data_IF_196835294486
#
_entry.id   IF_196835294486
#
_cell.length_a   1.000
_cell.length_b   1.000
_cell.length_c   1.000
_cell.angle_alpha   90.00
_cell.angle_beta   90.00
_cell.angle_gamma   90.00
#
_symmetry.space_group_name_H-M   'P 1'
#
loop_
_entity.id
_entity.type
_entity.pdbx_description
1 polymer ?
#
# COMPACT_ATOMS: atom_id res chain seq x y z
N UNK A 1 -0.79 19.54 4.84
CA UNK A 1 0.78 18.80 5.38
C UNK A 1 1.19 18.51 3.91
N UNK A 2 2.50 18.66 3.46
CA UNK A 2 3.27 17.90 2.44
C UNK A 2 2.80 16.07 2.60
N UNK A 3 2.95 16.07 1.58
CA UNK A 3 2.97 14.50 1.04
C UNK A 3 4.46 14.02 1.22
N UNK A 4 4.53 12.80 1.80
CA UNK A 4 5.91 12.15 2.20
C UNK A 4 6.70 10.85 1.94
N UNK A 5 7.53 10.97 1.65
CA UNK A 5 8.21 10.15 0.51
C UNK A 5 8.80 9.03 1.44
N UNK A 6 8.01 7.68 1.60
CA UNK A 6 8.24 6.43 2.22
C UNK A 6 9.13 5.77 1.46
N UNK A 7 10.63 5.51 1.99
CA UNK A 7 11.55 4.39 0.83
C UNK A 7 10.97 3.00 0.72
N UNK A 8 11.36 2.29 -0.40
CA UNK A 8 10.97 1.15 -0.46
C UNK A 8 12.07 0.14 -1.40
N UNK A 9 12.91 1.00 -2.14
CA UNK A 9 13.40 0.25 -2.65
C UNK A 9 13.32 -0.44 -4.15
N UNK A 10 12.47 -1.37 -3.67
CA UNK A 10 11.79 -2.09 -4.66
C UNK A 10 10.62 -3.49 -4.63
N UNK A 11 9.68 -3.50 -5.19
CA UNK A 11 8.61 -4.64 -4.53
C UNK A 11 8.73 -5.83 -5.71
N UNK A 12 8.12 -7.15 -5.65
CA UNK A 12 7.88 -8.15 -6.52
C UNK A 12 6.62 -7.78 -7.13
N UNK A 13 6.39 -8.73 -8.36
CA UNK A 13 4.96 -8.84 -9.15
C UNK A 13 5.29 -10.71 -10.14
N UNK A 14 4.01 -10.96 -10.68
CA UNK A 14 4.05 -11.80 -11.47
C UNK A 14 4.64 -10.81 -12.91
N UNK A 15 5.01 -11.57 -13.53
CA UNK A 15 5.11 -11.55 -15.09
C UNK A 15 4.36 -11.07 -15.89
N UNK A 16 2.89 -11.21 -15.58
CA UNK A 16 1.89 -11.08 -16.29
C UNK A 16 1.80 -9.06 -15.52
N UNK A 17 1.41 -9.21 -14.40
CA UNK A 17 1.42 -7.87 -13.53
C UNK A 17 2.39 -6.86 -14.02
N UNK A 18 4.08 -7.35 -14.18
CA UNK A 18 4.74 -6.43 -14.60
C UNK A 18 4.39 -5.51 -16.10
N UNK A 19 4.03 -7.09 -17.01
CA UNK A 19 3.19 -6.14 -18.85
C UNK A 19 2.61 -5.37 -18.55
N UNK A 20 1.35 -5.77 -17.50
CA UNK A 20 -0.04 -4.66 -17.27
C UNK A 20 0.52 -3.56 -16.86
N UNK A 21 1.35 -3.26 -15.78
CA UNK A 21 2.12 -1.98 -14.94
C UNK A 21 2.65 -1.05 -16.58
N UNK A 22 3.40 -1.81 -17.38
CA UNK A 22 3.96 -1.28 -18.49
C UNK A 22 3.19 -0.59 -19.06
N UNK A 23 2.05 -1.42 -19.51
CA UNK A 23 1.33 -1.04 -20.58
C UNK A 23 0.08 0.24 -20.30
N UNK A 24 0.12 0.38 -18.87
CA UNK A 24 -0.84 1.23 -17.84
C UNK A 24 -0.25 2.65 -18.07
N UNK A 25 1.29 2.47 -17.13
CA UNK A 25 2.13 3.09 -17.44
C UNK A 25 2.43 3.95 -18.88
N UNK A 26 2.59 3.53 -19.54
CA UNK A 26 2.65 4.07 -21.26
C UNK A 26 1.53 4.64 -21.97
N UNK A 27 0.22 4.27 -21.48
CA UNK A 27 -0.75 4.81 -21.72
C UNK A 27 -1.36 6.03 -21.17
N UNK A 28 -1.07 6.03 -19.96
CA UNK A 28 -1.63 7.21 -19.20
C UNK A 28 -0.47 7.93 -18.82
N UNK A 29 0.76 7.86 -19.77
CA UNK A 29 1.72 8.97 -18.95
C UNK A 29 2.27 8.95 -17.77
N UNK A 30 1.85 8.24 -16.97
CA UNK A 30 2.01 8.15 -16.00
C UNK A 30 3.70 7.60 -15.20
N UNK A 31 4.19 7.97 -14.16
CA UNK A 31 5.27 6.93 -13.44
C UNK A 31 5.03 5.47 -12.89
N UNK A 32 5.54 4.82 -12.45
CA UNK A 32 5.36 3.80 -11.69
C UNK A 32 5.55 4.08 -10.47
N UNK A 33 6.10 4.82 -9.92
CA UNK A 33 5.90 5.69 -8.43
C UNK A 33 4.70 5.95 -8.10
N UNK A 34 4.01 6.96 -8.94
CA UNK A 34 2.73 7.43 -9.25
C UNK A 34 1.72 6.28 -9.11
N UNK A 35 1.79 5.35 -9.91
CA UNK A 35 0.96 4.00 -9.86
C UNK A 35 0.52 3.20 -8.50
N UNK A 36 2.05 3.20 -7.99
CA UNK A 36 2.01 2.26 -6.99
C UNK A 36 1.77 3.29 -5.55
N UNK A 37 2.11 4.85 -5.53
CA UNK A 37 1.63 5.57 -4.41
C UNK A 37 -0.26 5.44 -4.53
N UNK A 38 -0.58 5.46 -5.48
CA UNK A 38 -2.30 5.46 -5.61
C UNK A 38 -2.49 4.58 -5.60
N UNK A 39 -2.09 2.98 -5.95
CA UNK A 39 -2.64 1.68 -5.71
C UNK A 39 -3.08 2.19 -3.85
N UNK A 40 -1.83 2.10 -3.37
CA UNK A 40 -1.51 1.84 -1.53
C UNK A 40 -2.55 3.35 -0.96
N UNK A 41 -2.86 3.94 -2.00
CA UNK A 41 -3.53 4.97 -1.14
C UNK A 41 -4.80 4.67 -1.43
N UNK A 42 -5.49 3.70 -2.99
CA UNK A 42 -6.94 3.29 -2.75
C UNK A 42 -6.84 2.23 -1.80
N UNK A 43 -5.95 1.23 -1.70
CA UNK A 43 -6.21 0.00 -0.30
C UNK A 43 -6.77 0.92 0.73
N UNK A 44 -5.96 1.94 1.45
CA UNK A 44 -6.13 2.96 2.81
C UNK A 44 -7.45 3.49 2.70
N UNK A 45 -7.61 4.33 1.43
CA UNK A 45 -8.93 5.19 1.68
C UNK A 45 -10.23 4.04 1.43
N UNK A 46 -10.04 2.71 0.57
CA UNK A 46 -11.60 1.59 1.12
C UNK A 46 -11.30 0.98 2.11
N UNK A 47 -10.37 0.94 3.26
CA UNK A 47 -10.48 0.19 4.19
C UNK A 47 -10.24 1.18 5.53
N UNK A 48 -10.51 2.66 5.46
CA UNK A 48 -9.71 3.73 6.17
C UNK A 48 -10.49 3.47 7.91
N UNK A 49 -11.77 3.45 7.49
CA UNK A 49 -12.32 2.89 8.95
C UNK A 49 -11.67 1.60 9.67
N UNK A 50 -11.92 0.64 8.84
CA UNK A 50 -10.64 -0.40 9.06
C UNK A 50 -9.14 -0.04 10.07
N UNK A 51 -8.88 1.09 9.24
CA UNK A 51 -6.99 1.22 9.69
C UNK A 51 -7.20 2.11 10.85
N UNK A 52 -8.52 2.97 11.32
CA UNK A 52 -8.84 4.13 12.07
C UNK A 52 -8.83 3.54 13.00
N UNK A 53 -9.82 2.36 12.94
CA UNK A 53 -10.00 1.72 14.09
C UNK A 53 -9.34 0.74 14.77
N UNK A 54 -8.18 0.05 14.47
CA UNK A 54 -7.15 -0.29 14.64
C UNK A 54 -6.38 0.76 15.34
N UNK A 55 -5.72 1.73 14.64
CA UNK A 55 -4.90 2.79 15.44
C UNK A 55 -5.33 3.42 16.65
N UNK A 56 -6.75 3.59 16.53
CA UNK A 56 -7.06 3.87 18.35
C UNK A 56 -7.06 2.48 19.38
N UNK A 57 -6.89 1.97 18.69
CA UNK A 57 -6.86 0.36 19.75
C UNK A 57 -5.36 0.11 20.51
N UNK A 58 -4.68 0.17 18.96
CA UNK A 58 -3.24 0.20 19.42
C UNK A 58 -2.73 1.34 20.30
N UNK A 59 -3.37 2.74 20.53
CA UNK A 59 -2.79 3.60 21.14
C UNK A 59 -3.45 3.44 22.38
N UNK A 60 -4.82 3.00 22.68
CA UNK A 60 -5.51 2.82 23.92
C UNK A 60 -4.58 1.45 24.69
N UNK A 61 -4.32 0.75 23.89
CA UNK A 61 -3.54 -0.72 24.53
C UNK A 61 -2.11 -0.41 24.86
N UNK A 62 -1.92 0.95 24.29
CA UNK A 62 -0.48 1.35 24.92
C UNK A 62 -0.49 2.68 25.92
N UNK A 63 -1.98 2.91 26.60
CA UNK A 63 -2.12 3.66 26.87
C UNK A 63 -1.56 5.18 26.73
N UNK A 64 -1.76 5.82 25.65
CA UNK A 64 -1.03 7.02 24.85
C UNK A 64 -2.03 7.34 24.23
N UNK A 65 -2.39 9.01 24.46
CA UNK A 65 -3.25 10.26 23.66
C UNK A 65 -3.15 9.75 21.62
N UNK A 66 -4.23 9.42 21.01
CA UNK A 66 -4.10 8.84 20.17
C UNK A 66 -3.29 9.87 19.04
N UNK A 67 -3.71 11.14 19.35
CA UNK A 67 -2.56 12.45 18.78
C UNK A 67 -1.37 11.84 19.12
N UNK A 68 -0.74 12.31 19.75
CA UNK A 68 0.61 11.34 20.20
C UNK A 68 1.29 10.35 19.66
N UNK A 69 0.29 8.79 19.67
CA UNK A 69 0.27 7.98 18.92
C UNK A 69 0.91 8.25 17.46
N UNK A 70 -0.16 9.10 16.74
CA UNK A 70 -0.27 8.92 15.05
C UNK A 70 1.22 9.87 15.24
N UNK A 71 1.58 10.97 15.78
CA UNK A 71 2.69 11.78 15.63
C UNK A 71 4.09 10.80 15.84
N UNK A 72 4.40 10.18 16.76
CA UNK A 72 5.02 9.19 16.91
C UNK A 72 5.54 8.02 15.87
N UNK A 73 4.30 7.73 15.42
CA UNK A 73 4.16 6.52 14.32
C UNK A 73 4.81 7.19 12.88
N UNK A 74 4.47 8.63 12.41
CA UNK A 74 4.31 9.08 11.63
C UNK A 74 6.41 9.60 11.15
N UNK A 75 6.94 10.45 12.76
CA UNK A 75 8.22 10.65 12.39
C UNK A 75 9.39 9.54 12.61
N UNK A 76 8.35 8.33 13.33
CA UNK A 76 9.66 7.07 13.19
C UNK A 76 8.90 6.03 12.87
N UNK A 77 8.62 4.80 13.74
CA UNK A 77 7.81 4.06 13.21
C UNK A 77 7.09 3.32 14.46
N UNK A 78 6.30 2.75 14.05
CA UNK A 78 5.45 1.54 15.03
C UNK A 78 6.42 0.96 15.63
N UNK A 79 7.69 0.43 15.61
CA UNK A 79 8.74 -0.27 16.79
C UNK A 79 9.14 0.97 17.64
N UNK A 80 9.20 2.52 17.40
CA UNK A 80 9.43 3.33 18.31
C UNK A 80 8.40 3.61 19.67
N UNK A 81 7.31 2.84 19.53
CA UNK A 81 6.13 2.79 20.47
C UNK A 81 6.27 2.44 21.84
N UNK A 82 5.89 2.61 22.82
CA UNK A 82 5.84 1.99 24.15
C UNK A 82 5.10 0.61 23.96
N UNK A 83 6.01 -0.80 24.57
CA UNK A 83 5.08 -1.78 24.55
C UNK A 83 3.29 -1.70 24.70
N UNK A 84 2.56 -2.32 23.81
CA UNK A 84 1.19 -2.86 24.66
C UNK A 84 0.77 -3.64 25.90
N UNK A 85 0.50 -2.93 26.70
CA UNK A 85 -0.05 -3.03 27.78
C UNK A 85 -1.49 -4.31 27.51
N UNK A 86 -1.61 -3.95 26.64
CA UNK A 86 -2.71 -5.46 26.74
C UNK A 86 -3.16 -5.81 25.26
N UNK A 87 -3.76 -7.18 24.87
CA UNK A 87 -4.05 -7.46 23.81
C UNK A 87 -4.53 -6.89 22.91
N UNK A 88 -4.48 -6.53 21.62
CA UNK A 88 -4.79 -5.96 20.46
C UNK A 88 -6.01 -6.92 19.67
N UNK A 89 -7.10 -7.15 19.36
CA UNK A 89 -7.97 -8.36 18.62
C UNK A 89 -7.47 -7.44 17.09
N UNK A 90 -6.59 -8.40 15.93
CA UNK A 90 -6.67 -8.14 15.00
C UNK A 90 -7.66 -8.27 13.92
N UNK A 91 -8.28 -7.05 13.39
CA UNK A 91 -9.44 -7.19 12.58
C UNK A 91 -8.95 -8.31 11.07
N UNK A 92 -9.79 -8.84 10.09
CA UNK A 92 -9.16 -9.44 8.83
C UNK A 92 -8.14 -8.96 8.58
N UNK A 93 -7.21 -9.13 7.34
CA UNK A 93 -5.90 -8.13 6.54
C UNK A 93 -7.23 -7.91 5.61
N UNK A 94 -7.27 -6.75 5.49
CA UNK A 94 -8.29 -6.41 4.12
C UNK A 94 -8.02 -6.07 2.91
N UNK A 95 -6.51 -7.41 2.13
CA UNK A 95 -6.20 -7.71 1.26
C UNK A 95 -6.01 -8.99 1.15
N UNK A 96 -6.29 -9.62 -0.34
CA UNK A 96 -6.00 -10.96 -0.43
C UNK A 96 -4.31 -10.94 -0.70
N UNK A 97 -3.89 -11.84 0.27
CA UNK A 97 -2.48 -12.32 0.26
C UNK A 97 -2.60 -12.88 -1.40
N UNK A 98 -1.74 -12.75 -2.40
CA UNK A 98 -1.35 -13.38 -3.66
C UNK A 98 -0.41 -14.23 -3.25
N UNK A 99 -0.19 -14.86 -3.33
CA UNK A 99 0.97 -16.28 -3.32
C UNK A 99 1.61 -15.52 -4.90
N UNK A 100 2.64 -15.00 -4.27
CA UNK A 100 3.84 -14.77 -5.75
C UNK A 100 3.96 -15.76 -6.26
N UNK A 101 3.72 -16.41 -7.75
CA UNK A 101 4.59 -17.26 -8.47
C UNK A 101 5.92 -17.07 -8.54
N UNK A 102 6.71 -19.01 -8.48
CA UNK A 102 7.87 -18.86 -8.36
C UNK A 102 8.99 -18.01 -9.03
N UNK A 103 8.42 -17.51 -10.41
CA UNK A 103 8.73 -16.72 -11.35
C UNK A 103 8.30 -15.26 -10.90
N UNK A 104 8.99 -14.59 -10.03
CA UNK A 104 9.08 -13.41 -9.85
C UNK A 104 9.71 -12.34 -10.51
N UNK A 105 8.95 -11.25 -11.08
CA UNK A 105 9.53 -10.00 -11.45
C UNK A 105 10.20 -8.74 -10.42
N UNK A 106 11.88 -8.47 -9.89
CA UNK A 106 11.83 -7.41 -9.18
C UNK A 106 11.54 -6.18 -10.30
N UNK A 107 10.60 -5.55 -9.51
CA UNK A 107 10.51 -3.87 -10.05
C UNK A 107 11.18 -2.77 -9.27
N UNK A 108 12.36 -2.01 -9.31
CA UNK A 108 12.82 -0.88 -8.69
C UNK A 108 11.57 0.30 -8.66
N UNK A 109 12.13 0.07 -7.58
CA UNK A 109 10.49 1.67 -7.04
C UNK A 109 11.60 1.95 -5.71
N UNK A 110 11.90 3.34 -5.86
CA UNK A 110 12.98 3.90 -4.71
C UNK A 110 11.87 4.24 -3.70
N UNK A 111 11.00 4.80 -3.75
CA UNK A 111 9.61 5.59 -2.96
C UNK A 111 8.59 5.34 -3.30
N UNK A 112 7.64 5.28 -2.53
CA UNK A 112 6.13 5.77 -2.84
C UNK A 112 6.02 6.92 -1.77
N UNK A 113 5.01 7.40 -2.11
CA UNK A 113 4.51 8.92 -1.92
C UNK A 113 3.12 8.99 -0.91
N UNK A 114 2.78 9.40 0.33
CA UNK A 114 1.88 9.34 0.98
C UNK A 114 1.57 10.29 1.90
N UNK A 115 0.24 10.49 1.88
CA UNK A 115 0.19 11.81 2.91
C UNK A 115 -0.01 11.57 4.56
N UNK A 116 0.19 12.15 5.36
CA UNK A 116 1.02 12.00 6.44
C UNK A 116 0.04 10.94 7.08
N UNK A 117 -1.51 11.15 7.32
CA UNK A 117 -1.85 9.91 8.02
C UNK A 117 -2.04 8.59 7.12
N UNK A 118 -2.36 8.97 5.61
CA UNK A 118 -1.97 7.58 5.11
C UNK A 118 -0.17 6.70 5.48
N UNK A 119 0.23 7.66 5.36
CA UNK A 119 1.77 6.76 5.70
C UNK A 119 1.67 6.22 7.02
N UNK A 120 1.02 7.09 7.92
CA UNK A 120 0.81 6.35 9.58
C UNK A 120 -0.42 4.53 9.29
N UNK A 121 -0.89 4.88 8.52
CA UNK A 121 -2.03 3.99 8.06
C UNK A 121 -1.16 2.77 7.53
N UNK A 122 -0.40 2.89 6.84
CA UNK A 122 0.61 2.47 5.73
C UNK A 122 1.55 1.53 6.86
N UNK A 123 2.20 1.89 7.67
CA UNK A 123 2.69 1.35 8.80
C UNK A 123 2.41 0.46 9.34
N UNK A 124 1.35 1.03 10.27
CA UNK A 124 0.20 0.00 10.54
C UNK A 124 0.02 -1.05 10.32
N UNK A 125 -0.57 -1.21 8.90
CA UNK A 125 -1.23 -2.26 7.94
C UNK A 125 0.22 -3.22 7.80
N UNK A 126 1.46 -2.88 7.63
CA UNK A 126 2.86 -3.54 7.69
C UNK A 126 3.20 -4.05 8.81
N UNK A 127 2.92 -3.40 9.62
CA UNK A 127 3.53 -4.39 11.23
C UNK A 127 2.31 -5.02 12.08
N UNK A 128 1.19 -4.48 11.66
CA UNK A 128 0.33 -5.60 12.02
C UNK A 128 0.39 -7.15 11.41
N UNK A 129 -0.15 -6.97 10.23
CA UNK A 129 -0.06 -7.95 8.76
C UNK A 129 1.08 -8.55 8.35
N UNK A 130 2.17 -8.09 7.91
CA UNK A 130 3.29 -8.42 7.32
C UNK A 130 4.74 -8.13 7.97
N UNK A 131 4.57 -7.94 9.27
CA UNK A 131 5.78 -8.55 10.43
C UNK A 131 6.82 -7.00 10.24
N UNK A 132 6.23 -6.45 9.24
CA UNK A 132 7.36 -4.85 9.24
C UNK A 132 7.96 -5.05 7.62
N UNK A 133 7.48 -5.96 6.93
CA UNK A 133 8.11 -6.44 5.89
C UNK A 133 7.06 -5.50 4.52
N UNK A 134 7.76 -4.04 4.02
CA UNK A 134 7.02 -3.37 3.22
C UNK A 134 7.08 -4.13 1.85
N UNK A 135 8.46 -4.74 1.71
CA UNK A 135 8.29 -5.42 0.05
C UNK A 135 6.97 -6.20 -0.21
N UNK A 136 6.95 -7.13 0.81
CA UNK A 136 5.51 -7.94 0.60
C UNK A 136 4.39 -7.63 0.91
N UNK A 137 4.42 -6.42 1.62
CA UNK A 137 2.93 -5.69 1.86
C UNK A 137 2.27 -4.75 0.74
N UNK A 138 3.27 -4.24 -0.40
CA UNK A 138 3.15 -3.38 -1.90
C UNK A 138 2.98 -4.29 -2.46
N UNK A 139 4.01 -5.39 -2.55
CA UNK A 139 3.76 -6.20 -3.50
C UNK A 139 2.29 -7.27 -3.53
N UNK A 140 1.91 -7.28 -2.55
CA UNK A 140 0.21 -7.71 -2.48
C UNK A 140 -0.86 -6.80 -2.69
N UNK A 141 -0.38 -5.01 -2.50
CA UNK A 141 -1.44 -4.10 -2.75
C UNK A 141 -1.45 -4.11 -4.36
N UNK A 142 -0.04 -4.10 -5.13
CA UNK A 142 -0.21 -4.06 -6.26
C UNK A 142 -0.84 -5.13 -6.92
N UNK A 143 -0.53 -6.63 -6.46
CA UNK A 143 -1.64 -7.32 -6.88
C UNK A 143 -2.95 -7.49 -6.74
N UNK A 144 -3.32 -7.08 -5.69
CA UNK A 144 -5.13 -6.68 -5.56
C UNK A 144 -5.20 -5.71 -5.96
N UNK A 145 -4.46 -4.74 -6.59
CA UNK A 145 -5.04 -3.45 -6.86
C UNK A 145 -5.57 -3.77 -8.35
N UNK A 146 -4.24 -5.05 -9.28
CA UNK A 146 -4.71 -4.80 -10.41
C UNK A 146 -5.60 -6.10 -10.44
N UNK A 147 -6.08 -6.86 -9.95
CA UNK A 147 -6.98 -8.29 -10.14
C UNK A 147 -8.41 -7.72 -10.47
N UNK A 148 -8.67 -6.18 -9.60
CA UNK A 148 -9.67 -6.11 -9.16
C UNK A 148 -9.92 -4.77 -10.52
N UNK A 149 -8.89 -4.37 -10.76
CA UNK A 149 -9.49 -3.14 -11.85
C UNK A 149 -8.74 -3.39 -13.45
N UNK A 150 -8.16 -3.78 -13.79
CA UNK A 150 -7.36 -4.35 -14.43
C UNK A 150 -8.92 -4.26 -15.79
N UNK A 151 -9.42 -5.77 -15.90
CA UNK A 151 -10.36 -5.64 -16.57
C UNK A 151 -11.32 -5.14 -16.64
N UNK A 152 -11.97 -4.76 -14.97
CA UNK A 152 -13.07 -3.42 -15.54
C UNK A 152 -12.88 -2.01 -15.79
N UNK A 153 -11.08 -1.96 -15.98
CA UNK A 153 -11.02 -0.03 -15.86
C UNK A 153 -9.73 0.13 -17.02
N UNK A 154 -9.01 -0.42 -16.49
CA UNK A 154 -7.60 -0.01 -17.31
C UNK A 154 -7.37 -1.04 -18.27
N UNK A 155 -7.77 -2.35 -19.58
CA UNK A 155 -7.92 -2.84 -20.06
C UNK A 155 -8.26 -2.13 -20.94
N UNK A 156 -9.54 -1.72 -20.85
CA UNK A 156 -10.35 -0.57 -21.99
C UNK A 156 -9.49 0.91 -22.40
N UNK A 157 -9.08 1.40 -21.47
CA UNK A 157 -8.01 2.60 -21.35
C UNK A 157 -6.90 1.72 -22.21
N UNK A 158 -6.26 1.15 -21.92
CA UNK A 158 -4.96 0.84 -23.01
C UNK A 158 -5.62 0.41 -24.31
N UNK A 159 -6.80 0.01 -24.59
CA UNK A 159 -7.11 -0.33 -25.89
C UNK A 159 -7.67 0.89 -26.67
N UNK A 160 -7.87 1.76 -26.04
CA UNK A 160 -8.47 3.04 -26.31
C UNK A 160 -7.32 4.48 -26.78
N UNK A 161 -6.11 3.69 -26.29
CA UNK A 161 -4.65 4.39 -26.60
C UNK A 161 -3.86 3.83 -27.85
N UNK A 162 -4.74 3.73 -28.95
CA UNK A 162 -3.92 3.68 -30.42
C UNK A 162 -4.85 4.62 -31.29
N UNK A 163 -4.07 5.22 -32.08
CA UNK A 163 -4.43 5.88 -33.22
C UNK A 163 -5.82 5.34 -34.21
N UNK A 164 -5.81 4.29 -34.07
CA UNK A 164 -6.95 3.14 -35.09
C UNK A 164 -8.52 2.62 -34.26
N UNK A 165 -8.24 3.50 -33.31
CA UNK A 165 -9.43 3.16 -32.15
C UNK A 165 -9.48 4.96 -31.85
N UNK A 166 -9.69 6.00 -32.90
CA UNK A 166 -9.99 7.55 -32.44
C UNK A 166 -11.10 7.65 -33.31
#
# INVERSE_FOLDING_TARGET
MPATNYALGYYYCSPEYSEKIDKFKAAIGDTETTLVSQYTRGLIGRNRDLFLDLAKADAEAREIPFKRWGKLVYESDMRSLPPAKHGISLPPLPLVKTQLPEEKVRRKLNYITLGTQNLVFFKLAQHYFYGDRAIDFVSDIVADHLDRLWEPLYASQVAADNFENW
#
